data_IF_336324938031
#
_entry.id   IF_336324938031
#
_cell.length_a   1.000
_cell.length_b   1.000
_cell.length_c   1.000
_cell.angle_alpha   90.00
_cell.angle_beta   90.00
_cell.angle_gamma   90.00
#
_symmetry.space_group_name_H-M   'P 1'
#
loop_
_entity.id
_entity.type
_entity.pdbx_description
1 polymer ?
#
# COMPACT_ATOMS: atom_id res chain seq x y z
N UNK A 1 0.05 23.12 23.07
CA UNK A 1 -0.18 23.52 24.67
C UNK A 1 -1.46 22.90 25.51
N UNK A 2 -1.44 22.93 26.69
CA UNK A 2 -2.63 22.52 27.29
C UNK A 2 -2.40 23.24 28.81
N UNK A 3 -3.20 23.84 29.04
CA UNK A 3 -2.91 24.83 30.42
C UNK A 3 -4.16 25.08 30.97
N UNK A 4 -4.15 25.11 32.65
CA UNK A 4 -5.32 25.97 33.38
C UNK A 4 -5.08 26.81 33.89
N UNK A 5 -5.39 27.89 33.38
CA UNK A 5 -4.97 29.59 33.91
C UNK A 5 -3.71 29.55 33.53
N UNK A 6 -2.45 30.43 34.46
CA UNK A 6 -1.32 30.53 34.05
C UNK A 6 -0.07 29.07 33.78
N UNK A 7 -0.62 27.94 34.49
CA UNK A 7 0.33 26.79 34.79
C UNK A 7 -0.04 26.26 33.20
N UNK A 8 1.29 25.78 33.14
CA UNK A 8 1.28 24.55 31.70
C UNK A 8 1.72 23.67 32.31
N UNK A 9 0.56 22.22 31.77
CA UNK A 9 0.68 20.97 32.18
C UNK A 9 1.50 19.50 31.44
N UNK A 10 0.62 20.12 30.22
CA UNK A 10 1.89 19.86 29.31
C UNK A 10 1.95 20.24 27.69
N UNK A 11 2.75 20.09 27.33
CA UNK A 11 3.12 20.53 25.85
C UNK A 11 4.17 19.39 25.25
N UNK A 12 3.03 19.36 23.58
CA UNK A 12 3.64 18.42 22.86
C UNK A 12 4.20 19.11 21.17
N UNK A 13 4.89 18.68 20.35
CA UNK A 13 5.42 19.44 19.37
C UNK A 13 5.29 17.95 18.70
N UNK A 14 4.30 18.86 17.65
CA UNK A 14 4.10 17.26 16.18
C UNK A 14 4.60 18.42 14.94
N UNK A 15 5.25 17.51 13.93
CA UNK A 15 5.69 18.17 12.60
C UNK A 15 4.70 17.52 12.07
N UNK A 16 4.22 19.00 10.80
CA UNK A 16 3.37 18.56 9.97
C UNK A 16 3.61 19.11 8.63
N UNK A 17 3.02 19.11 7.59
CA UNK A 17 2.82 19.61 6.40
C UNK A 17 1.78 19.59 5.28
N UNK A 18 1.43 20.70 4.73
CA UNK A 18 0.77 20.99 3.94
C UNK A 18 0.80 20.39 2.81
N UNK A 19 -0.52 19.71 2.06
CA UNK A 19 -0.24 19.32 0.63
C UNK A 19 -1.39 18.74 0.10
N UNK A 20 -2.24 19.00 -1.33
CA UNK A 20 -3.30 18.63 -1.92
C UNK A 20 -3.00 17.02 -2.44
N UNK A 21 -3.54 16.55 -2.45
CA UNK A 21 -3.80 15.15 -3.41
C UNK A 21 -5.27 15.00 -4.19
N UNK A 22 -4.95 14.82 -5.25
CA UNK A 22 -5.93 14.41 -6.23
C UNK A 22 -5.72 13.16 -7.53
N UNK A 23 -6.83 12.20 -7.24
CA UNK A 23 -6.49 10.74 -8.00
C UNK A 23 -7.74 11.03 -9.22
N UNK A 24 -7.65 10.74 -10.87
CA UNK A 24 -8.55 10.67 -11.55
C UNK A 24 -8.00 9.81 -12.46
N UNK A 25 -8.86 8.86 -13.25
CA UNK A 25 -8.79 7.83 -14.07
C UNK A 25 -8.15 8.72 -15.42
N UNK A 26 -8.12 9.91 -15.71
CA UNK A 26 -7.64 10.65 -16.61
C UNK A 26 -6.31 11.37 -16.81
N UNK A 27 -5.94 11.43 -15.75
CA UNK A 27 -4.77 12.41 -15.02
C UNK A 27 -4.16 11.42 -14.29
N UNK A 28 -4.38 10.28 -13.81
CA UNK A 28 -3.35 9.94 -12.38
C UNK A 28 -3.73 10.44 -11.32
N UNK A 29 -2.27 10.56 -10.49
CA UNK A 29 -2.03 10.89 -9.29
C UNK A 29 -1.39 12.64 -9.62
N UNK A 30 -2.14 13.41 -8.98
CA UNK A 30 -1.70 14.34 -8.44
C UNK A 30 -1.11 15.03 -7.26
N UNK A 31 -0.32 14.93 -7.15
CA UNK A 31 0.50 16.33 -5.87
C UNK A 31 0.21 17.92 -6.02
N UNK A 32 -0.34 18.24 -5.00
CA UNK A 32 -0.15 19.94 -5.40
C UNK A 32 0.27 20.39 -6.87
N UNK A 33 -1.45 19.86 -7.30
CA UNK A 33 -1.90 20.16 -9.12
C UNK A 33 -0.41 19.71 -9.81
N UNK A 34 0.38 18.98 -9.82
CA UNK A 34 1.53 18.30 -10.50
C UNK A 34 1.17 16.49 -10.74
N UNK A 35 1.12 15.87 -12.11
CA UNK A 35 1.22 15.03 -12.34
C UNK A 35 2.30 13.90 -11.35
N UNK A 36 2.09 13.36 -10.99
CA UNK A 36 3.36 12.34 -10.08
C UNK A 36 3.08 10.88 -11.01
N UNK A 37 4.02 10.08 -11.82
CA UNK A 37 3.76 9.04 -11.78
C UNK A 37 4.75 8.76 -10.51
N UNK A 38 3.67 7.69 -9.90
CA UNK A 38 4.13 6.81 -8.46
C UNK A 38 4.70 5.58 -9.24
N UNK A 39 5.97 5.88 -8.75
CA UNK A 39 6.79 4.21 -8.42
C UNK A 39 7.50 3.73 -7.47
N UNK A 40 6.82 2.93 -6.92
CA UNK A 40 6.96 2.23 -5.46
C UNK A 40 7.04 1.08 -5.35
N UNK A 41 7.97 1.05 -3.82
CA UNK A 41 8.24 -0.66 -3.63
C UNK A 41 7.21 -0.83 -2.37
N UNK A 42 6.67 -2.42 -2.28
CA UNK A 42 6.22 -2.82 -1.38
C UNK A 42 7.54 -3.34 -0.20
N UNK A 43 7.33 -2.46 1.29
CA UNK A 43 8.40 -2.88 2.42
C UNK A 43 7.25 -3.90 3.10
N UNK A 44 7.65 -4.74 3.91
CA UNK A 44 7.47 -5.39 4.99
C UNK A 44 7.84 -5.36 5.98
N UNK A 45 7.50 -4.98 7.11
CA UNK A 45 7.97 -4.90 8.43
C UNK A 45 8.35 -6.22 8.91
N UNK A 46 9.68 -6.61 8.41
CA UNK A 46 10.86 -7.99 8.27
C UNK A 46 12.05 -8.30 7.83
N UNK A 47 12.97 -8.65 8.71
CA UNK A 47 13.89 -9.17 8.41
C UNK A 47 14.38 -10.65 8.26
N UNK A 48 14.72 -10.90 7.04
CA UNK A 48 15.73 -12.65 7.92
C UNK A 48 16.63 -12.43 8.88
N UNK A 49 16.86 -13.61 9.95
CA UNK A 49 17.18 -13.70 10.94
C UNK A 49 16.50 -13.04 12.54
N UNK A 50 15.86 -11.65 11.97
CA UNK A 50 15.50 -10.96 12.92
C UNK A 50 13.72 -10.80 13.38
N UNK A 51 13.20 -11.35 11.95
CA UNK A 51 11.86 -10.97 12.04
C UNK A 51 11.49 -9.54 12.21
N UNK A 52 10.45 -9.29 12.92
CA UNK A 52 10.01 -7.73 13.04
C UNK A 52 10.38 -7.25 14.27
N UNK A 53 11.34 -7.17 14.30
CA UNK A 53 12.88 -6.85 15.54
C UNK A 53 13.42 -5.70 14.88
N UNK A 54 12.78 -4.97 13.98
CA UNK A 54 13.53 -3.73 13.62
C UNK A 54 14.25 -2.59 14.18
N UNK A 55 15.52 -2.05 13.93
CA UNK A 55 16.13 -0.87 14.43
C UNK A 55 15.90 0.15 13.65
N UNK A 56 16.49 1.16 14.04
CA UNK A 56 16.48 2.59 13.12
C UNK A 56 17.23 2.62 11.82
N UNK A 57 18.19 1.82 12.57
CA UNK A 57 19.41 1.16 11.01
C UNK A 57 18.74 0.53 9.96
N UNK A 58 18.18 -0.44 10.32
CA UNK A 58 17.38 -1.11 9.65
C UNK A 58 16.79 -0.72 8.72
N UNK A 59 15.89 0.51 8.98
CA UNK A 59 14.79 1.28 8.26
C UNK A 59 15.85 2.19 7.41
N UNK A 60 17.05 3.06 7.83
CA UNK A 60 17.93 3.67 6.99
C UNK A 60 18.45 3.13 6.02
N UNK A 61 18.68 1.63 6.15
CA UNK A 61 19.52 0.71 4.99
C UNK A 61 18.37 0.58 3.55
N UNK A 62 17.23 -0.18 3.91
CA UNK A 62 16.39 -0.19 3.53
C UNK A 62 15.55 1.12 2.58
N UNK A 63 15.86 2.34 3.41
CA UNK A 63 15.77 3.76 2.45
C UNK A 63 16.51 3.98 1.34
N UNK A 64 18.12 4.10 2.10
CA UNK A 64 18.99 4.10 0.80
C UNK A 64 18.38 3.37 -0.16
N UNK A 65 18.83 1.67 -0.11
CA UNK A 65 18.21 1.17 -1.62
C UNK A 65 17.38 1.04 -2.19
N UNK A 66 15.55 1.74 -1.40
CA UNK A 66 14.33 2.58 -2.22
C UNK A 66 14.93 3.92 -2.83
N UNK A 67 15.81 4.48 -2.12
CA UNK A 67 16.16 6.02 -3.28
C UNK A 67 17.27 5.86 -4.56
N UNK A 68 18.22 4.49 -4.17
CA UNK A 68 19.06 4.51 -5.07
C UNK A 68 18.19 3.85 -6.38
N UNK A 69 17.27 2.90 -6.19
CA UNK A 69 16.49 2.67 -7.47
C UNK A 69 15.56 3.00 -8.01
N UNK A 70 15.65 4.85 -7.49
CA UNK A 70 14.81 5.58 -7.86
C UNK A 70 13.35 5.17 -7.65
N UNK A 71 12.70 4.91 -6.52
CA UNK A 71 11.68 4.74 -6.46
C UNK A 71 11.23 5.82 -5.38
N UNK A 72 9.82 6.45 -5.71
CA UNK A 72 9.19 8.05 -5.35
C UNK A 72 8.24 7.53 -3.79
N UNK A 73 7.71 6.31 -3.93
CA UNK A 73 6.76 5.47 -2.91
C UNK A 73 7.01 4.34 -2.20
N UNK A 74 6.56 4.47 -0.88
CA UNK A 74 6.40 3.25 -0.14
C UNK A 74 5.08 2.71 -0.19
N UNK A 75 4.89 1.44 -0.19
CA UNK A 75 3.89 0.73 0.34
C UNK A 75 3.90 -0.24 1.89
N UNK A 76 3.45 0.31 2.70
CA UNK A 76 3.74 -0.47 4.40
C UNK A 76 2.94 -1.62 4.09
N UNK A 77 3.28 -2.57 3.83
CA UNK A 77 2.48 -3.71 3.57
C UNK A 77 2.73 -4.65 4.85
N UNK A 78 2.07 -5.41 5.25
CA UNK A 78 0.40 -5.42 5.54
C UNK A 78 -0.06 -4.75 6.77
N UNK A 79 0.58 -4.35 7.58
CA UNK A 79 0.94 -3.37 8.48
C UNK A 79 1.31 -1.83 8.35
N UNK A 80 0.59 -1.23 9.64
CA UNK A 80 1.87 0.10 9.81
C UNK A 80 2.95 -0.38 10.56
N UNK A 81 4.19 0.60 9.85
CA UNK A 81 5.30 0.36 10.03
C UNK A 81 5.93 1.36 11.54
N UNK A 82 6.66 1.08 12.05
CA UNK A 82 7.57 2.32 13.48
C UNK A 82 7.00 3.84 12.92
N UNK A 83 7.07 4.18 13.53
CA UNK A 83 6.61 6.04 13.03
C UNK A 83 7.66 6.61 12.82
N UNK A 84 8.94 6.15 13.10
CA UNK A 84 10.32 6.38 12.24
C UNK A 84 10.53 6.54 10.82
N UNK A 85 9.23 5.19 10.23
CA UNK A 85 9.90 5.14 8.61
C UNK A 85 8.96 6.53 8.55
N UNK A 86 7.94 6.58 8.69
CA UNK A 86 7.12 7.74 7.96
C UNK A 86 7.97 9.17 8.49
N UNK A 87 8.10 9.28 9.66
CA UNK A 87 9.45 10.42 9.79
C UNK A 87 10.15 10.80 8.45
N UNK A 88 10.77 9.94 8.53
CA UNK A 88 11.94 9.74 7.49
C UNK A 88 11.56 9.70 6.11
N UNK A 89 10.53 9.42 5.69
CA UNK A 89 9.56 9.46 4.47
C UNK A 89 8.93 11.00 4.31
N UNK A 90 8.74 11.62 5.47
CA UNK A 90 8.45 13.16 5.13
C UNK A 90 9.68 13.98 4.94
N UNK A 91 10.66 13.85 5.35
CA UNK A 91 11.81 14.30 5.34
C UNK A 91 12.34 14.21 3.99
N UNK A 92 12.40 12.84 3.26
CA UNK A 92 12.97 12.47 2.03
C UNK A 92 11.75 12.73 0.91
N UNK A 93 10.77 12.97 1.39
CA UNK A 93 9.60 13.19 0.37
C UNK A 93 9.10 12.12 -0.55
N UNK A 94 9.11 10.82 0.22
CA UNK A 94 8.67 9.63 -0.19
C UNK A 94 7.48 9.27 -0.03
N UNK A 95 6.41 9.37 -0.71
CA UNK A 95 4.62 8.81 -0.43
C UNK A 95 4.97 7.48 0.18
N UNK A 96 4.04 7.36 0.80
CA UNK A 96 3.62 6.34 1.28
C UNK A 96 1.85 5.73 1.22
N UNK A 97 1.64 4.30 1.25
CA UNK A 97 0.65 4.37 1.55
C UNK A 97 0.76 2.84 2.64
N UNK A 98 -0.23 3.17 3.53
CA UNK A 98 -0.32 2.31 4.99
C UNK A 98 -1.13 1.19 4.39
N UNK A 99 -1.28 0.09 4.70
CA UNK A 99 -2.03 -0.85 5.03
C UNK A 99 -2.91 -0.55 5.99
N UNK A 100 -3.74 -1.29 6.26
CA UNK A 100 -4.87 -1.90 7.50
C UNK A 100 -4.37 -3.11 7.45
N UNK A 101 -4.34 -4.10 8.87
CA UNK A 101 -3.65 -5.24 8.67
C UNK A 101 -5.00 -5.91 8.32
N UNK A 102 -5.37 -6.03 7.21
CA UNK A 102 -6.82 -6.94 6.82
C UNK A 102 -6.27 -7.48 5.32
N UNK A 103 -5.41 -8.79 5.58
CA UNK A 103 -5.11 -9.52 4.50
C UNK A 103 -5.75 -11.31 4.77
N UNK A 104 -5.57 -11.98 3.40
CA UNK A 104 -5.74 -12.81 3.17
C UNK A 104 -4.85 -13.83 4.56
N UNK A 105 -5.08 -14.58 4.96
CA UNK A 105 -3.99 -15.82 5.73
C UNK A 105 -3.20 -16.28 4.60
N UNK A 106 -2.09 -16.11 3.90
CA UNK A 106 -1.31 -16.91 3.02
C UNK A 106 -1.63 -18.40 2.65
N UNK A 107 -1.92 -18.93 3.96
CA UNK A 107 -1.13 -20.54 3.88
C UNK A 107 -1.87 -21.41 3.94
N UNK A 108 -3.34 -21.11 4.24
CA UNK A 108 -4.10 -21.86 4.80
C UNK A 108 -5.58 -21.66 3.74
N UNK A 109 -5.37 -22.28 1.94
CA UNK A 109 -6.30 -22.05 0.95
C UNK A 109 -7.28 -22.56 1.41
N UNK A 110 -7.22 -23.70 2.60
CA UNK A 110 -9.05 -23.96 3.50
C UNK A 110 -9.50 -23.16 4.52
N UNK A 111 -9.04 -22.16 4.66
CA UNK A 111 -9.52 -21.57 5.92
C UNK A 111 -10.42 -20.12 5.37
N UNK A 112 -11.38 -19.99 4.87
CA UNK A 112 -12.21 -18.68 4.58
C UNK A 112 -12.03 -18.14 5.98
N UNK A 113 -12.32 -16.53 5.47
CA UNK A 113 -12.41 -15.57 6.55
C UNK A 113 -13.44 -15.96 7.40
N UNK A 114 -13.43 -16.23 8.72
CA UNK A 114 -14.73 -16.07 9.45
C UNK A 114 -14.40 -14.94 10.13
N UNK A 115 -15.90 -14.03 9.77
CA UNK A 115 -15.85 -12.66 10.45
C UNK A 115 -16.46 -12.94 11.85
N UNK A 116 -16.21 -12.82 12.54
CA UNK A 116 -16.69 -12.57 13.86
C UNK A 116 -16.79 -11.26 14.30
N UNK A 117 -17.31 -10.75 14.89
CA UNK A 117 -18.44 -9.65 15.54
C UNK A 117 -16.44 -9.31 16.06
N UNK A 118 -16.38 -9.63 17.02
CA UNK A 118 -15.05 -9.29 17.30
C UNK A 118 -13.88 -9.05 16.67
N UNK A 119 -13.81 -10.00 15.49
CA UNK A 119 -12.70 -9.43 14.62
C UNK A 119 -12.83 -7.96 13.92
N UNK A 120 -14.39 -7.99 13.37
CA UNK A 120 -14.70 -6.85 12.61
C UNK A 120 -14.52 -5.48 13.13
N UNK A 121 -15.23 -5.44 14.59
CA UNK A 121 -14.98 -4.80 15.66
C UNK A 121 -13.11 -3.70 15.95
N UNK A 122 -12.88 -4.95 15.76
CA UNK A 122 -10.98 -5.12 16.48
C UNK A 122 -10.31 -4.40 15.41
N UNK A 123 -10.46 -4.79 13.67
CA UNK A 123 -9.78 -4.62 12.83
C UNK A 123 -10.85 -3.13 12.30
N UNK A 124 -11.48 -2.50 12.86
CA UNK A 124 -12.33 -0.90 12.85
C UNK A 124 -11.83 -0.12 13.96
N UNK A 125 -11.31 -0.83 15.20
CA UNK A 125 -10.82 0.07 15.83
C UNK A 125 -9.13 -0.18 15.48
N UNK A 126 -8.41 -1.06 15.02
CA UNK A 126 -6.62 -0.88 14.23
C UNK A 126 -6.97 0.52 13.47
N UNK A 127 -8.30 -0.12 12.24
CA UNK A 127 -8.17 0.82 11.31
C UNK A 127 -8.11 3.02 11.83
N UNK A 128 -8.67 2.96 13.13
CA UNK A 128 -8.89 4.33 13.46
C UNK A 128 -7.60 4.59 14.08
N UNK A 129 -6.88 3.68 14.70
CA UNK A 129 -5.77 3.62 15.26
C UNK A 129 -4.62 4.50 13.98
N UNK A 130 -4.27 3.63 13.15
CA UNK A 130 -3.53 3.65 12.11
C UNK A 130 -3.87 5.41 11.44
N UNK A 131 -4.92 5.59 11.27
CA UNK A 131 -5.73 7.00 10.65
C UNK A 131 -4.92 7.82 11.62
N UNK A 132 -5.38 7.79 12.58
CA UNK A 132 -5.61 8.54 13.78
C UNK A 132 -3.76 8.97 13.93
N UNK A 133 -2.89 7.82 14.14
CA UNK A 133 -1.62 8.08 14.59
C UNK A 133 -0.43 8.62 13.36
N UNK A 134 -1.27 8.41 12.00
CA UNK A 134 -0.52 9.02 11.34
C UNK A 134 -1.13 9.93 10.58
N UNK A 135 -1.75 10.75 10.75
CA UNK A 135 -2.68 11.79 10.18
C UNK A 135 -1.95 12.96 9.57
N UNK A 136 -1.03 13.68 10.39
CA UNK A 136 0.00 14.85 10.24
C UNK A 136 1.09 14.22 9.44
N UNK A 137 1.40 12.68 9.01
CA UNK A 137 2.81 12.50 8.03
C UNK A 137 2.06 13.31 6.63
N UNK A 138 3.02 14.09 6.20
CA UNK A 138 2.61 14.86 4.81
C UNK A 138 3.16 13.69 3.94
N UNK A 139 3.51 12.93 4.02
CA UNK A 139 4.01 11.76 2.92
C UNK A 139 2.99 10.34 3.09
N UNK A 140 2.01 10.50 3.91
CA UNK A 140 0.70 9.68 3.90
C UNK A 140 0.25 9.95 2.95
N UNK A 141 -0.15 9.22 1.57
CA UNK A 141 -1.16 9.79 0.61
C UNK A 141 -2.28 9.16 0.76
N UNK A 142 -2.23 7.67 1.03
CA UNK A 142 -3.12 6.50 0.89
C UNK A 142 -3.81 6.14 2.25
N UNK A 143 -5.21 5.55 2.51
CA UNK A 143 -4.98 4.47 3.34
C UNK A 143 -5.63 3.44 2.29
N UNK A 144 -5.10 1.89 2.93
CA UNK A 144 -5.08 0.90 2.37
C UNK A 144 -6.22 0.06 3.83
N UNK A 145 -7.82 -0.25 2.56
CA UNK A 145 -8.23 -1.29 3.29
C UNK A 145 -8.29 -2.23 3.76
N UNK A 146 -7.60 -3.01 2.13
CA UNK A 146 -7.44 -4.78 2.34
C UNK A 146 -6.69 -4.81 1.14
N UNK A 147 -6.02 -6.35 1.83
CA UNK A 147 -5.17 -6.91 0.47
C UNK A 147 -5.39 -8.19 0.46
N UNK A 148 -5.27 -8.20 -0.99
CA UNK A 148 -5.90 -10.00 -1.40
C UNK A 148 -6.78 -10.41 -1.02
N UNK A 149 -8.23 -9.98 -0.13
CA UNK A 149 -9.23 -10.28 0.22
C UNK A 149 -9.85 -10.89 -0.83
N UNK A 150 -10.08 -12.02 -0.73
CA UNK A 150 -11.08 -13.29 -1.75
C UNK A 150 -12.63 -12.50 -1.24
N UNK A 151 -13.66 -12.72 -2.40
CA UNK A 151 -14.69 -12.24 -1.62
C UNK A 151 -16.24 -13.37 -1.79
N UNK A 152 -15.47 -14.39 -0.83
CA UNK A 152 -15.51 -15.84 -0.62
C UNK A 152 -16.20 -15.69 0.54
N UNK A 153 -17.51 -16.40 1.26
CA UNK A 153 -17.20 -16.71 2.46
C UNK A 153 -18.66 -15.74 3.27
N UNK A 154 -18.45 -15.38 4.78
CA UNK A 154 -19.68 -14.05 5.09
C UNK A 154 -19.21 -13.10 5.31
N UNK A 155 -19.87 -12.70 4.35
CA UNK A 155 -20.37 -10.75 3.37
C UNK A 155 -19.17 -9.87 4.07
N UNK A 156 -17.99 -10.49 2.97
CA UNK A 156 -17.23 -9.39 3.02
C UNK A 156 -17.27 -8.05 3.03
N UNK A 157 -17.90 -7.81 1.91
CA UNK A 157 -18.26 -6.78 1.25
C UNK A 157 -19.04 -5.39 2.09
N UNK A 158 -19.92 -5.97 2.90
CA UNK A 158 -20.98 -5.62 4.13
C UNK A 158 -19.23 -5.01 4.84
N UNK A 159 -18.83 -6.03 5.19
CA UNK A 159 -17.32 -5.16 6.03
C UNK A 159 -16.26 -4.36 5.49
N UNK A 160 -15.89 -4.82 4.34
CA UNK A 160 -15.44 -3.96 4.00
C UNK A 160 -15.74 -2.16 3.22
N UNK A 161 -17.13 -2.32 2.85
CA UNK A 161 -17.75 -1.06 2.74
C UNK A 161 -17.94 -0.24 4.28
N UNK A 162 -17.85 -0.91 5.34
CA UNK A 162 -17.65 -0.42 6.87
C UNK A 162 -16.34 0.07 6.82
N UNK A 163 -15.38 -0.72 6.51
CA UNK A 163 -14.04 -0.62 6.86
C UNK A 163 -13.60 1.09 6.05
N UNK A 164 -14.19 1.34 4.29
CA UNK A 164 -14.24 1.95 4.00
C UNK A 164 -14.62 3.15 4.26
N UNK A 165 -16.09 3.27 4.75
CA UNK A 165 -16.84 4.17 5.27
C UNK A 165 -16.10 4.92 6.88
N UNK A 166 -15.83 4.34 7.04
CA UNK A 166 -14.55 4.77 8.94
C UNK A 166 -13.87 5.14 8.55
N UNK A 167 -12.87 5.10 7.45
CA UNK A 167 -11.89 5.87 6.75
C UNK A 167 -11.95 7.02 5.89
N UNK A 168 -12.74 7.12 5.50
CA UNK A 168 -13.49 8.45 4.87
C UNK A 168 -14.03 9.70 5.92
N UNK A 169 -14.72 9.03 7.22
CA UNK A 169 -15.29 9.72 8.07
C UNK A 169 -14.40 10.00 8.81
N UNK A 170 -13.24 9.77 9.08
CA UNK A 170 -12.19 10.05 9.82
C UNK A 170 -11.17 11.05 8.88
N UNK A 171 -10.87 10.63 7.83
CA UNK A 171 -10.24 11.76 6.73
C UNK A 171 -10.55 11.49 5.20
N UNK A 172 -11.23 12.78 4.71
CA UNK A 172 -11.80 13.41 3.65
C UNK A 172 -10.62 13.66 2.95
N UNK A 173 -9.51 13.77 2.95
CA UNK A 173 -8.44 14.54 2.32
C UNK A 173 -7.84 13.53 1.29
N UNK A 174 -7.72 12.01 2.09
CA UNK A 174 -6.79 10.83 1.64
C UNK A 174 -7.96 9.64 1.04
N UNK A 175 -7.29 9.50 -0.10
CA UNK A 175 -8.09 8.41 -0.76
C UNK A 175 -8.29 7.29 -0.07
N UNK A 176 -9.04 5.87 -0.49
CA UNK A 176 -8.89 4.84 -0.02
C UNK A 176 -8.37 4.18 -0.90
N UNK A 177 -7.40 3.07 -0.44
CA UNK A 177 -7.17 2.38 -1.77
C UNK A 177 -7.53 0.93 -1.22
N UNK A 178 -7.17 -0.20 -2.33
CA UNK A 178 -6.95 -1.45 -1.80
C UNK A 178 -6.15 -2.36 -3.12
N UNK A 179 -5.49 -3.50 -2.46
CA UNK A 179 -5.00 -4.32 -3.54
C UNK A 179 -5.57 -6.08 -3.85
N UNK A 180 -5.90 -6.16 -4.95
CA UNK A 180 -6.41 -7.06 -5.27
C UNK A 180 -6.30 -7.89 -6.63
N UNK A 181 -6.50 -9.37 -6.34
CA UNK A 181 -5.87 -10.00 -7.79
C UNK A 181 -6.87 -10.87 -8.31
N UNK A 182 -8.22 -10.25 -8.13
CA UNK A 182 -9.69 -11.15 -8.61
C UNK A 182 -10.70 -10.15 -9.00
N UNK A 183 -11.50 -10.74 -9.65
CA UNK A 183 -12.95 -9.60 -10.57
C UNK A 183 -13.43 -9.98 -9.25
N UNK A 184 -14.85 -8.62 -8.76
CA UNK A 184 -15.57 -9.41 -8.28
C UNK A 184 -16.16 -7.48 -7.76
N UNK A 185 -16.77 -7.80 -7.26
CA UNK A 185 -17.94 -6.92 -6.82
C UNK A 185 -16.66 -5.32 -5.45
N UNK A 186 -16.23 -6.10 -4.73
CA UNK A 186 -15.07 -5.58 -3.42
C UNK A 186 -13.97 -4.65 -4.52
N UNK A 187 -13.65 -4.77 -5.34
CA UNK A 187 -12.72 -3.92 -6.38
C UNK A 187 -13.70 -2.24 -6.57
N UNK A 188 -14.74 -2.49 -6.09
CA UNK A 188 -15.94 -0.99 -6.32
C UNK A 188 -15.95 -0.14 -5.47
N UNK A 189 -15.39 -0.86 -4.01
CA UNK A 189 -15.84 -0.14 -2.82
C UNK A 189 -14.48 0.99 -2.47
N UNK A 190 -13.38 0.81 -2.71
CA UNK A 190 -12.47 1.54 -2.75
C UNK A 190 -12.10 3.01 -3.64
N UNK A 191 -11.58 3.76 -3.51
CA UNK A 191 -11.36 5.08 -4.23
C UNK A 191 -10.48 4.63 -5.59
N UNK A 192 -9.63 3.59 -5.24
CA UNK A 192 -8.40 3.34 -5.67
C UNK A 192 -8.31 1.58 -5.71
N UNK A 193 -7.82 1.07 -6.57
CA UNK A 193 -7.84 -0.37 -6.76
C UNK A 193 -6.63 -0.27 -6.87
N UNK A 194 -5.44 -1.52 -6.66
CA UNK A 194 -4.16 -1.78 -6.79
C UNK A 194 -4.15 -3.05 -7.74
N UNK A 195 -3.65 -3.79 -8.69
CA UNK A 195 -4.23 -5.01 -9.18
C UNK A 195 -2.60 -5.63 -9.07
N UNK A 196 -2.57 -6.74 -8.17
CA UNK A 196 -1.36 -7.53 -7.94
C UNK A 196 -1.19 -8.99 -8.90
N UNK A 197 -0.31 -8.14 -9.68
CA UNK A 197 0.18 -9.41 -10.91
C UNK A 197 1.14 -10.04 -10.78
N UNK A 198 1.28 -11.45 -10.52
CA UNK A 198 2.84 -12.13 -10.57
C UNK A 198 2.96 -12.09 -12.27
N UNK A 199 2.11 -11.76 -13.63
CA UNK A 199 2.15 -12.53 -14.53
C UNK A 199 3.87 -11.94 -15.09
N UNK A 200 4.30 -12.86 -16.09
CA UNK A 200 5.86 -12.71 -15.85
C UNK A 200 6.71 -12.84 -15.36
N UNK A 201 6.29 -13.15 -14.11
CA UNK A 201 7.14 -13.56 -12.85
C UNK A 201 7.38 -14.76 -12.47
N UNK A 202 6.28 -15.72 -11.57
CA UNK A 202 5.65 -16.68 -11.02
C UNK A 202 4.78 -17.70 -12.42
N UNK A 203 4.23 -16.88 -12.94
CA UNK A 203 3.14 -17.44 -14.33
C UNK A 203 3.12 -16.30 -15.42
N UNK A 204 3.23 -17.19 -16.38
CA UNK A 204 3.31 -16.61 -17.56
C UNK A 204 4.28 -15.98 -18.23
N UNK A 205 4.00 -15.00 -19.45
CA UNK A 205 5.18 -14.61 -19.87
C UNK A 205 4.97 -12.64 -19.32
N UNK A 206 6.12 -11.94 -19.84
CA UNK A 206 5.58 -10.61 -19.96
C UNK A 206 4.60 -10.08 -21.03
N UNK A 207 4.24 -10.59 -22.33
CA UNK A 207 3.16 -10.44 -23.21
C UNK A 207 2.29 -10.45 -22.77
N UNK A 208 1.87 -11.48 -21.65
CA UNK A 208 0.73 -11.83 -21.54
C UNK A 208 0.11 -10.73 -20.08
N UNK A 209 0.92 -10.47 -19.73
CA UNK A 209 0.64 -8.83 -18.57
C UNK A 209 0.50 -7.48 -19.48
N UNK A 210 1.04 -7.69 -20.58
CA UNK A 210 0.26 -6.31 -21.77
C UNK A 210 -1.56 -6.75 -22.35
N UNK A 211 -1.50 -8.16 -22.81
CA UNK A 211 -3.05 -8.78 -22.79
C UNK A 211 -3.66 -8.76 -21.53
N UNK A 212 -3.42 -8.58 -20.21
CA UNK A 212 -3.96 -8.59 -19.26
C UNK A 212 -4.43 -7.18 -18.61
N UNK A 213 -3.48 -6.55 -19.06
CA UNK A 213 -3.98 -4.85 -18.83
C UNK A 213 -4.59 -4.69 -19.85
N UNK A 214 -4.80 -4.95 -21.36
CA UNK A 214 -5.51 -4.08 -22.08
C UNK A 214 -7.25 -5.15 -21.78
N UNK A 215 -7.25 -6.01 -22.13
CA UNK A 215 -8.46 -6.16 -21.07
C UNK A 215 -8.74 -5.55 -20.01
N UNK A 216 -7.94 -5.21 -18.89
CA UNK A 216 -8.56 -4.86 -17.82
C UNK A 216 -9.06 -3.36 -18.15
N UNK A 217 -8.33 -2.93 -18.90
CA UNK A 217 -8.71 -1.32 -19.45
C UNK A 217 -10.19 -1.69 -20.08
N UNK A 218 -10.05 -2.27 -21.46
CA UNK A 218 -11.79 -2.62 -21.73
C UNK A 218 -12.81 -2.88 -21.05
N UNK A 219 -12.31 -3.49 -20.05
CA UNK A 219 -13.42 -4.15 -19.10
C UNK A 219 -13.83 -3.02 -18.16
N UNK A 220 -12.98 -2.67 -17.53
CA UNK A 220 -12.88 -0.91 -16.33
C UNK A 220 -12.22 0.18 -16.56
N UNK A 221 -12.25 0.86 -17.53
CA UNK A 221 -11.64 1.79 -18.19
C UNK A 221 -12.49 2.86 -16.92
N UNK A 222 -13.13 3.03 -16.78
CA UNK A 222 -13.77 3.69 -15.75
C UNK A 222 -12.90 3.45 -13.80
N UNK A 223 -12.26 2.59 -13.83
CA UNK A 223 -11.92 2.59 -12.40
C UNK A 223 -10.22 3.49 -12.49
N UNK A 224 -10.46 4.00 -11.38
CA UNK A 224 -9.26 4.35 -10.78
C UNK A 224 -8.09 3.22 -10.68
N UNK A 225 -7.36 3.12 -11.13
CA UNK A 225 -6.54 1.80 -10.88
C UNK A 225 -4.78 1.91 -11.09
N UNK A 226 -3.87 1.21 -10.36
CA UNK A 226 -2.71 1.19 -10.93
C UNK A 226 -2.38 -0.67 -10.58
N UNK A 227 -0.88 -0.99 -11.33
CA UNK A 227 -0.79 -2.30 -11.33
C UNK A 227 0.46 -2.55 -10.26
N UNK A 228 0.27 -3.39 -9.27
CA UNK A 228 1.47 -3.92 -8.24
C UNK A 228 2.07 -4.84 -9.12
N UNK A 229 3.56 -5.09 -9.35
CA UNK A 229 3.81 -5.85 -10.18
C UNK A 229 5.19 -6.13 -9.60
N UNK A 230 5.64 -7.92 -9.65
CA UNK A 230 6.52 -8.50 -8.94
C UNK A 230 6.32 -8.84 -7.41
N UNK A 231 6.86 -9.55 -7.08
CA UNK A 231 7.68 -10.66 -6.21
C UNK A 231 8.42 -10.14 -5.18
N UNK A 232 8.52 -10.65 -3.96
CA UNK A 232 9.71 -10.22 -2.97
C UNK A 232 10.28 -11.59 -3.41
N UNK A 233 11.91 -10.85 -3.47
CA UNK A 233 12.80 -11.73 -3.42
C UNK A 233 14.07 -11.81 -2.33
N UNK A 234 14.63 -12.41 -1.90
CA UNK A 234 15.92 -12.40 -0.74
C UNK A 234 17.02 -12.12 -1.85
N UNK A 235 17.84 -11.31 -1.66
CA UNK A 235 19.24 -10.85 -2.09
C UNK A 235 20.36 -12.67 -2.42
N UNK A 236 20.00 -13.10 -1.21
CA UNK A 236 20.44 -14.64 -1.46
C UNK A 236 19.74 -15.49 -2.34
N UNK A 237 18.67 -15.50 -2.59
CA UNK A 237 17.98 -16.10 -3.67
C UNK A 237 18.66 -16.40 -4.84
N UNK A 238 19.63 -16.59 -5.18
CA UNK A 238 20.24 -17.15 -6.64
C UNK A 238 19.44 -18.08 -6.81
N UNK A 239 18.49 -18.05 -7.47
CA UNK A 239 17.87 -19.58 -7.44
C UNK A 239 18.80 -20.14 -8.81
N UNK A 240 18.83 -21.60 -8.43
CA UNK A 240 19.23 -22.62 -9.15
C UNK A 240 17.89 -22.80 -9.82
N UNK A 241 17.06 -22.20 -10.22
CA UNK A 241 15.92 -22.23 -11.51
C UNK A 241 15.54 -21.56 -12.27
N UNK A 242 16.16 -20.57 -12.32
CA UNK A 242 16.01 -19.58 -13.84
C UNK A 242 16.53 -20.05 -14.64
N UNK A 243 16.25 -21.11 -15.65
CA UNK A 243 16.43 -20.83 -17.21
C UNK A 243 16.28 -18.90 -17.45
N UNK A 244 15.64 -18.38 -16.65
CA UNK A 244 14.73 -16.75 -16.94
C UNK A 244 16.20 -15.96 -15.93
N UNK A 245 17.02 -15.41 -17.01
CA UNK A 245 17.55 -14.56 -16.13
C UNK A 245 17.28 -13.06 -15.51
N UNK A 246 18.01 -12.80 -13.79
CA UNK A 246 17.42 -12.44 -13.23
C UNK A 246 17.77 -10.62 -13.58
N UNK A 247 17.58 -10.89 -14.78
CA UNK A 247 18.02 -9.14 -15.73
C UNK A 247 16.70 -9.10 -16.22
N UNK A 248 15.90 -8.99 -15.53
CA UNK A 248 14.56 -8.55 -16.41
C UNK A 248 13.79 -7.49 -15.61
N UNK A 249 14.55 -7.31 -14.36
CA UNK A 249 14.16 -6.52 -13.35
C UNK A 249 14.89 -4.73 -13.76
N UNK A 250 16.04 -4.36 -14.18
CA UNK A 250 16.82 -3.42 -14.44
C UNK A 250 16.75 -2.79 -15.89
N UNK A 251 16.36 -3.24 -17.02
CA UNK A 251 15.73 -3.15 -18.24
C UNK A 251 14.31 -2.86 -18.40
N UNK A 252 13.33 -3.23 -18.08
CA UNK A 252 12.13 -2.97 -18.71
C UNK A 252 11.05 -2.06 -18.06
N UNK A 253 11.21 -2.20 -16.83
CA UNK A 253 10.42 -1.19 -16.28
C UNK A 253 10.33 0.05 -16.73
N UNK A 254 11.21 0.60 -17.01
CA UNK A 254 11.18 2.25 -17.23
C UNK A 254 10.95 2.69 -18.82
N UNK A 255 10.92 1.60 -19.69
CA UNK A 255 11.31 1.80 -21.06
C UNK A 255 10.02 1.77 -22.11
N UNK A 256 8.50 0.84 -21.31
CA UNK A 256 7.76 0.00 -21.21
C UNK A 256 7.03 0.75 -20.91
N UNK A 257 6.60 1.17 -19.96
CA UNK A 257 6.08 2.40 -18.94
C UNK A 257 5.45 3.58 -19.48
N UNK A 258 6.37 3.64 -20.57
CA UNK A 258 6.07 5.74 -20.96
C UNK A 258 5.38 5.55 -22.00
N UNK A 259 4.63 5.01 -22.28
CA UNK A 259 3.56 5.17 -23.27
C UNK A 259 2.16 5.57 -22.82
#
# INVERSE_FOLDING_TARGET
TIGIGTHHEDEGTVTTGFRTIEVTSKQGFKLNGERIKIQGVTLYHDRAAIGSALRTRHYEEDLECIMDIGANAIRSSTAPHAQYLYNRCDELGLLTWIDTPFTRAPYLSDIFYYATDRFKQNGLHQLREVIIQNYNHPSVVMWGIYSLIWERGDNVLSYVRQLNSTAKSLDKTRPTVACSNQDGEINFITDLIVWQQNIGWSRGSIDDLQVWREKLHSNWSHLRSAVAYGESGSIDQQTARSDKPARINDRWLPERWQT
#
